data_IF_859218532454
#
_entry.id   IF_859218532454
#
_cell.length_a   1.000
_cell.length_b   1.000
_cell.length_c   1.000
_cell.angle_alpha   90.00
_cell.angle_beta   90.00
_cell.angle_gamma   90.00
#
_symmetry.space_group_name_H-M   'P 1'
#
loop_
_entity.id
_entity.type
_entity.pdbx_description
1 polymer ?
#
# COMPACT_ATOMS: atom_id res chain seq x y z
N UNK A 1 28.25 9.87 -13.69
CA UNK A 1 27.75 11.05 -12.73
C UNK A 1 26.61 9.61 -11.90
N UNK A 2 26.49 9.37 -10.98
CA UNK A 2 25.67 8.33 -10.36
C UNK A 2 24.03 8.54 -10.49
N UNK A 3 23.06 8.40 -11.26
CA UNK A 3 22.43 8.97 -10.32
C UNK A 3 21.65 8.43 -9.38
N UNK A 4 21.62 9.59 -8.78
CA UNK A 4 20.89 10.02 -7.27
C UNK A 4 19.82 8.92 -7.55
N UNK A 5 19.01 8.00 -6.39
CA UNK A 5 18.01 7.39 -6.46
C UNK A 5 17.00 7.96 -5.81
N UNK A 6 16.09 8.55 -6.03
CA UNK A 6 15.33 9.48 -5.47
C UNK A 6 14.24 8.45 -4.16
N UNK A 7 14.14 9.31 -3.23
CA UNK A 7 13.32 8.69 -2.63
C UNK A 7 12.22 8.04 -2.48
N UNK A 8 11.24 7.20 -1.75
CA UNK A 8 9.91 7.11 -2.20
C UNK A 8 8.97 8.15 -2.47
N UNK A 9 9.42 8.90 -1.39
CA UNK A 9 8.19 10.38 -1.51
C UNK A 9 8.55 10.95 -2.48
N UNK A 10 10.12 10.99 -2.87
CA UNK A 10 10.35 12.53 -3.82
C UNK A 10 9.52 11.63 -5.67
N UNK A 11 10.04 10.43 -5.33
CA UNK A 11 9.06 9.67 -6.37
C UNK A 11 7.67 10.03 -6.67
N UNK A 12 6.91 9.77 -5.62
CA UNK A 12 5.77 9.77 -6.06
C UNK A 12 5.08 10.97 -5.44
N UNK A 13 6.00 12.17 -4.93
CA UNK A 13 5.74 13.96 -5.35
C UNK A 13 5.94 14.14 -7.14
N UNK A 14 6.87 14.12 -7.75
CA UNK A 14 6.96 13.91 -8.87
C UNK A 14 5.86 13.13 -10.09
N UNK A 15 5.76 11.55 -10.02
CA UNK A 15 4.66 11.03 -10.20
C UNK A 15 3.17 12.16 -10.68
N UNK A 16 2.96 12.27 -9.39
CA UNK A 16 1.92 13.32 -8.80
C UNK A 16 1.47 14.15 -9.60
N UNK A 17 2.56 14.91 -9.30
CA UNK A 17 2.81 15.94 -10.39
C UNK A 17 2.62 15.56 -11.90
N UNK A 18 3.15 15.00 -12.40
CA UNK A 18 3.52 14.50 -14.07
C UNK A 18 2.35 13.77 -14.28
N UNK A 19 2.02 12.85 -13.58
CA UNK A 19 1.24 11.78 -14.05
C UNK A 19 -0.37 11.78 -13.13
N UNK A 20 -0.82 12.17 -12.08
CA UNK A 20 -1.91 12.24 -11.31
C UNK A 20 -3.00 12.04 -11.46
N UNK A 21 -3.23 13.36 -12.23
CA UNK A 21 -4.17 13.35 -13.19
C UNK A 21 -5.35 12.37 -13.84
N UNK A 22 -3.94 11.79 -14.49
CA UNK A 22 -4.01 10.81 -15.99
C UNK A 22 -4.40 9.36 -14.87
N UNK A 23 -3.61 9.17 -14.05
CA UNK A 23 -3.82 8.09 -13.17
C UNK A 23 -5.06 7.50 -12.49
N UNK A 24 -5.51 9.08 -12.03
CA UNK A 24 -7.05 9.15 -11.13
C UNK A 24 -7.47 8.19 -12.81
N UNK A 25 -7.86 9.03 -13.61
CA UNK A 25 -8.98 8.93 -14.65
C UNK A 25 -9.05 7.60 -15.18
N UNK A 26 -7.54 6.71 -15.41
CA UNK A 26 -7.35 5.77 -15.45
C UNK A 26 -8.35 4.91 -14.62
N UNK A 27 -7.19 5.25 -13.54
CA UNK A 27 -7.94 3.87 -12.35
C UNK A 27 -9.49 3.65 -11.76
N UNK A 28 -9.51 4.74 -12.05
CA UNK A 28 -11.16 5.18 -11.47
C UNK A 28 -12.06 4.36 -12.88
N UNK A 29 -11.61 4.18 -13.87
CA UNK A 29 -12.52 4.10 -15.52
C UNK A 29 -11.76 2.68 -15.52
N UNK A 30 -10.98 1.96 -14.96
CA UNK A 30 -10.98 0.48 -15.16
C UNK A 30 -11.88 -0.09 -14.49
N UNK A 31 -12.64 -1.29 -14.67
CA UNK A 31 -13.36 -1.95 -13.96
C UNK A 31 -12.71 -2.87 -12.45
N UNK A 32 -13.71 -3.05 -12.00
CA UNK A 32 -12.93 -3.91 -10.32
C UNK A 32 -11.92 -4.50 -10.42
N UNK A 33 -12.09 -5.78 -11.42
CA UNK A 33 -11.00 -6.37 -11.75
C UNK A 33 -9.99 -5.94 -11.90
N UNK A 34 -9.53 -4.83 -12.60
CA UNK A 34 -8.53 -4.30 -12.63
C UNK A 34 -8.05 -3.51 -11.98
N UNK A 35 -8.73 -3.01 -10.90
CA UNK A 35 -8.06 -2.12 -10.03
C UNK A 35 -7.56 -3.14 -9.02
N UNK A 36 -7.81 -4.29 -8.67
CA UNK A 36 -7.68 -5.72 -8.01
C UNK A 36 -6.92 -6.27 -8.25
N UNK A 37 -6.07 -6.34 -9.57
CA UNK A 37 -4.91 -6.51 -10.43
C UNK A 37 -3.73 -5.61 -10.15
N UNK A 38 -3.98 -4.32 -10.35
CA UNK A 38 -3.32 -3.53 -9.52
C UNK A 38 -2.34 -3.15 -8.19
N UNK A 39 -3.55 -3.53 -7.43
CA UNK A 39 -3.15 -3.64 -6.04
C UNK A 39 -2.80 -5.49 -5.59
N UNK A 40 -3.00 -6.14 -5.89
CA UNK A 40 -2.06 -7.78 -6.17
C UNK A 40 -0.77 -7.49 -6.55
N UNK A 41 -0.63 -6.55 -7.58
CA UNK A 41 0.74 -6.51 -8.37
C UNK A 41 1.48 -5.67 -7.34
N UNK A 42 1.12 -4.96 -6.82
CA UNK A 42 1.87 -4.18 -5.85
C UNK A 42 1.93 -4.82 -4.57
N UNK A 43 1.20 -5.29 -3.94
CA UNK A 43 1.54 -6.66 -2.87
C UNK A 43 0.59 -7.47 -2.76
N UNK A 44 0.82 -8.94 -3.53
CA UNK A 44 0.34 -9.77 -3.44
C UNK A 44 -0.63 -10.55 -2.05
N UNK A 45 0.19 -10.18 -1.08
CA UNK A 45 0.18 -10.65 0.53
C UNK A 45 -1.31 -9.91 0.97
N UNK A 46 -1.65 -9.15 0.04
CA UNK A 46 -3.06 -7.79 0.81
C UNK A 46 -3.78 -8.30 1.23
N UNK A 47 -4.47 -7.87 2.44
CA UNK A 47 -5.64 -8.86 3.21
C UNK A 47 -6.70 -7.89 2.65
N UNK A 48 -8.12 -9.31 2.08
CA UNK A 48 -9.03 -8.34 1.41
C UNK A 48 -9.96 -7.83 2.28
N UNK A 49 -10.31 -7.86 3.78
CA UNK A 49 -10.58 -7.30 4.48
C UNK A 49 -9.89 -7.43 5.90
N UNK A 50 -9.92 -6.18 7.07
CA UNK A 50 -9.96 -6.27 8.52
C UNK A 50 -9.82 -8.18 9.25
N UNK A 51 -8.44 -8.31 9.34
CA UNK A 51 -8.89 -9.80 10.18
C UNK A 51 -9.88 -9.45 11.35
N UNK A 52 -10.58 -10.36 11.87
CA UNK A 52 -11.10 -10.43 13.11
C UNK A 52 -10.12 -10.47 14.13
N UNK A 53 -8.66 -11.00 14.07
CA UNK A 53 -7.73 -10.93 15.06
C UNK A 53 -6.57 -10.34 14.54
N UNK A 54 -6.15 -9.28 15.39
CA UNK A 54 -5.30 -8.18 14.38
C UNK A 54 -4.27 -8.81 15.03
N UNK A 55 -3.27 -8.60 14.01
CA UNK A 55 -1.69 -8.55 14.31
C UNK A 55 -1.17 -7.42 14.44
N UNK A 56 0.21 -7.02 14.87
CA UNK A 56 0.64 -6.10 15.22
C UNK A 56 1.21 -5.67 13.76
N UNK A 57 0.93 -5.67 12.90
CA UNK A 57 1.24 -5.32 11.17
C UNK A 57 -0.29 -4.44 10.66
N UNK A 58 -1.05 -4.89 11.48
CA UNK A 58 -2.69 -4.59 11.05
C UNK A 58 -2.72 -2.98 11.82
N UNK A 59 -2.33 -3.14 13.26
CA UNK A 59 -2.09 -1.74 13.25
C UNK A 59 -1.12 -0.81 12.78
N UNK A 60 -0.31 -1.45 12.21
CA UNK A 60 0.69 -0.26 11.76
C UNK A 60 0.02 0.34 10.36
N UNK A 61 -1.06 -0.56 9.55
CA UNK A 61 -1.64 -0.18 8.28
C UNK A 61 -2.80 -0.45 8.55
N UNK A 62 -3.90 -0.17 8.93
CA UNK A 62 -5.40 -0.55 9.05
C UNK A 62 -5.78 -0.03 7.82
N UNK A 63 -5.32 0.94 6.94
CA UNK A 63 -6.27 0.93 5.56
C UNK A 63 -5.74 0.30 4.61
N UNK A 64 -4.77 -0.58 4.56
CA UNK A 64 -4.23 -1.44 3.83
C UNK A 64 -4.65 -2.74 3.40
N UNK A 65 -6.34 -2.62 2.87
CA UNK A 65 -6.86 -3.73 2.96
C UNK A 65 -7.50 -3.62 1.39
N UNK A 66 -7.92 -4.70 0.85
CA UNK A 66 -8.08 -4.67 -0.11
C UNK A 66 -9.85 -3.89 -0.50
N UNK A 67 -10.94 -4.44 1.09
CA UNK A 67 -12.31 -3.83 0.77
C UNK A 67 -11.87 -1.96 0.85
N UNK A 68 -10.89 -1.86 1.78
CA UNK A 68 -10.44 0.04 2.38
C UNK A 68 -10.52 0.92 0.99
N UNK A 69 -9.75 0.01 0.24
CA UNK A 69 -8.92 0.60 -0.91
C UNK A 69 -10.02 0.70 -2.48
N UNK A 70 -10.39 -0.05 -1.97
CA UNK A 70 -11.54 -0.37 -3.11
C UNK A 70 -12.48 -0.09 -3.01
N UNK A 71 -13.10 0.51 -2.04
CA UNK A 71 -14.67 0.74 -1.55
C UNK A 71 -14.66 2.24 -2.35
N UNK A 72 -16.08 2.35 -2.76
CA UNK A 72 -16.29 3.61 -3.07
C UNK A 72 -15.71 3.95 -4.99
N UNK A 73 -15.52 2.62 -5.03
CA UNK A 73 -14.53 2.58 -7.08
C UNK A 73 -13.50 2.67 -7.17
N UNK A 74 -13.29 2.56 -5.72
CA UNK A 74 -11.21 2.88 -5.97
C UNK A 74 -10.73 4.39 -5.53
N UNK A 75 -11.46 5.22 -5.21
CA UNK A 75 -11.47 6.65 -4.67
C UNK A 75 -10.50 6.58 -3.26
N UNK A 76 -10.48 6.12 -2.25
CA UNK A 76 -9.88 5.84 -1.00
C UNK A 76 -8.51 5.41 -1.86
N UNK A 77 -7.92 4.64 -2.15
CA UNK A 77 -6.58 4.40 -2.94
C UNK A 77 -6.26 5.26 -3.77
N UNK A 78 -6.89 6.10 -4.39
CA UNK A 78 -6.29 7.62 -5.18
C UNK A 78 -6.37 8.76 -4.24
N UNK A 79 -6.93 8.60 -3.25
CA UNK A 79 -6.72 9.79 -1.96
C UNK A 79 -6.06 9.60 -1.11
N UNK A 80 -5.27 8.55 -0.64
CA UNK A 80 -4.56 8.28 -0.31
C UNK A 80 -3.30 8.09 -1.22
N UNK A 81 -2.70 7.79 -2.11
CA UNK A 81 -1.99 7.99 -3.29
C UNK A 81 -1.60 9.67 -3.12
N UNK A 82 -2.58 10.29 -3.21
CA UNK A 82 -2.63 11.99 -3.42
C UNK A 82 -2.38 12.66 -2.03
N UNK A 83 -2.78 12.31 -1.16
CA UNK A 83 -2.60 13.10 0.36
C UNK A 83 -0.67 12.75 0.56
N UNK A 84 -0.62 11.08 0.18
CA UNK A 84 0.74 10.80 0.67
C UNK A 84 1.86 11.25 -0.36
N UNK A 85 1.61 12.11 -1.63
CA UNK A 85 2.48 12.63 -2.59
C UNK A 85 2.24 14.13 -2.77
N UNK A 86 1.56 14.69 -1.52
CA UNK A 86 0.66 16.34 -1.59
C UNK A 86 1.30 17.20 -0.38
N UNK A 87 1.06 15.72 0.78
CA UNK A 87 1.06 16.90 2.16
C UNK A 87 2.20 15.74 2.77
N UNK A 88 2.50 16.26 3.98
CA UNK A 88 3.44 16.11 5.09
C UNK A 88 1.87 15.36 6.38
N UNK A 89 1.85 14.12 5.72
CA UNK A 89 1.43 13.06 6.57
C UNK A 89 1.76 12.57 8.35
N UNK A 90 2.90 13.14 8.29
CA UNK A 90 3.73 13.11 9.59
C UNK A 90 2.75 13.41 11.01
N UNK A 91 1.89 14.37 10.80
CA UNK A 91 1.31 14.90 11.85
C UNK A 91 0.18 13.73 12.51
N UNK A 92 -0.65 13.75 10.87
CA UNK A 92 -1.79 12.33 11.59
C UNK A 92 -1.46 11.01 11.67
N UNK A 93 0.00 10.76 11.05
CA UNK A 93 0.15 9.12 11.23
C UNK A 93 0.90 9.22 12.92
N UNK A 94 1.26 9.97 13.75
CA UNK A 94 1.57 10.52 14.59
C UNK A 94 0.94 10.13 15.66
N UNK A 95 -0.25 11.26 15.09
CA UNK A 95 -1.67 11.21 16.29
C UNK A 95 -2.41 9.71 16.47
N UNK A 96 -2.03 9.19 15.18
CA UNK A 96 -2.83 7.82 15.17
C UNK A 96 -2.45 7.00 16.13
N UNK A 97 -1.04 7.05 16.17
CA UNK A 97 0.38 6.28 17.31
C UNK A 97 -0.10 6.44 18.61
N UNK A 98 -0.18 7.81 18.89
CA UNK A 98 -0.52 8.65 20.08
C UNK A 98 -1.52 8.14 20.67
N UNK A 99 -2.45 8.06 19.74
CA UNK A 99 -3.99 7.07 20.39
C UNK A 99 -4.09 5.76 20.41
N UNK A 100 -3.38 4.94 20.20
CA UNK A 100 -2.55 3.67 20.08
C UNK A 100 -2.23 3.53 21.30
N UNK A 101 -1.04 4.27 21.30
CA UNK A 101 -0.15 4.36 22.98
C UNK A 101 -0.81 4.86 23.72
N UNK A 102 -1.80 5.77 23.81
CA UNK A 102 -2.75 6.16 24.99
C UNK A 102 -3.83 4.53 25.46
N UNK A 103 -4.19 4.29 24.61
CA UNK A 103 -5.56 3.11 24.27
C UNK A 103 -4.18 1.43 24.97
N UNK A 104 -3.03 1.49 24.63
CA UNK A 104 -2.34 0.47 25.32
C UNK A 104 -2.56 -0.71 24.03
N UNK A 105 -2.99 -0.02 23.54
CA UNK A 105 -2.88 -1.32 21.73
C UNK A 105 -1.99 -0.93 20.91
N UNK A 106 -1.30 -0.09 20.93
CA UNK A 106 0.15 0.62 19.83
C UNK A 106 1.16 -1.02 19.82
N UNK A 107 1.51 -1.72 19.10
CA UNK A 107 2.20 -2.80 18.92
C UNK A 107 3.93 -2.25 19.38
N UNK A 108 4.64 -2.46 20.13
CA UNK A 108 6.03 -2.17 20.05
C UNK A 108 7.08 -3.58 19.63
N UNK A 109 7.40 -2.27 18.50
CA UNK A 109 8.54 -2.69 17.73
C UNK A 109 9.81 -2.98 17.77
N UNK A 110 10.52 -2.25 18.91
CA UNK A 110 11.61 -2.23 19.21
C UNK A 110 12.10 -3.55 19.90
N UNK A 111 11.27 -4.95 20.07
CA UNK A 111 11.55 -5.65 20.92
C UNK A 111 11.73 -5.68 22.17
N UNK A 112 12.94 -5.79 22.60
CA UNK A 112 13.69 -5.49 23.86
C UNK A 112 14.56 -4.46 24.21
N UNK A 113 14.57 -3.91 23.11
CA UNK A 113 15.87 -2.66 22.79
C UNK A 113 15.60 -1.45 24.34
N UNK A 114 14.38 -1.29 24.93
CA UNK A 114 14.21 -0.58 25.90
C UNK A 114 14.11 -1.02 27.18
N UNK A 115 14.23 -1.93 26.84
CA UNK A 115 13.51 -2.69 28.52
C UNK A 115 14.84 -2.35 29.59
N UNK A 116 16.06 -1.92 29.35
CA UNK A 116 16.92 -1.62 30.14
C UNK A 116 17.03 -0.39 30.51
N UNK A 117 16.32 0.70 30.22
CA UNK A 117 16.17 2.05 30.20
C UNK A 117 14.64 2.64 30.79
N UNK A 118 14.47 3.67 31.93
CA UNK A 118 13.73 4.57 32.15
C UNK A 118 12.55 4.98 30.85
N UNK A 119 13.32 5.60 30.08
CA UNK A 119 12.56 6.26 29.09
C UNK A 119 13.33 6.48 27.99
N UNK A 120 12.70 6.00 26.68
CA UNK A 120 13.44 6.72 25.54
C UNK A 120 13.08 7.40 24.80
N UNK A 121 13.42 8.56 23.97
CA UNK A 121 12.35 9.51 23.45
C UNK A 121 13.74 9.78 22.27
N UNK A 122 13.19 10.92 21.40
CA UNK A 122 13.72 11.38 20.05
C UNK A 122 13.01 13.16 19.98
N UNK A 123 14.00 13.85 19.85
CA UNK A 123 13.97 15.57 19.71
C UNK A 123 13.49 15.51 17.95
N UNK A 124 12.45 15.88 18.04
CA UNK A 124 12.16 16.12 16.14
C UNK A 124 13.09 17.49 15.73
N UNK A 125 13.72 18.29 16.09
CA UNK A 125 14.29 18.98 15.52
C UNK A 125 16.10 18.85 15.65
N UNK A 126 16.23 17.67 16.03
CA UNK A 126 17.84 16.66 16.07
C UNK A 126 17.73 16.55 14.93
N UNK A 127 18.86 17.40 13.42
CA UNK A 127 18.42 16.76 12.29
C UNK A 127 19.47 15.01 11.93
N UNK A 128 20.11 14.46 13.28
CA UNK A 128 20.48 13.22 13.28
C UNK A 128 19.15 12.07 13.24
N UNK A 129 17.87 12.79 14.26
CA UNK A 129 17.15 12.28 14.93
C UNK A 129 17.63 11.04 15.89
N UNK A 130 18.72 11.12 16.61
CA UNK A 130 18.72 9.95 17.54
C UNK A 130 18.14 9.85 18.16
N UNK A 131 17.97 8.32 19.04
CA UNK A 131 17.40 7.78 20.08
C UNK A 131 18.11 8.35 21.46
N UNK A 132 17.96 9.07 22.34
CA UNK A 132 17.96 9.64 23.28
C UNK A 132 17.08 8.39 24.75
N UNK A 133 18.10 8.18 25.72
CA UNK A 133 17.37 7.48 26.78
C UNK A 133 18.11 7.48 27.97
N UNK A 134 17.24 7.61 29.07
CA UNK A 134 17.52 7.83 30.55
C UNK A 134 17.13 6.57 30.99
N UNK A 135 18.66 6.56 31.95
CA UNK A 135 18.77 5.34 32.38
C UNK A 135 17.87 5.24 33.72
N UNK A 136 17.83 3.92 34.93
CA UNK A 136 16.75 4.00 35.60
C UNK A 136 17.66 4.81 37.39
N UNK A 137 18.32 4.96 36.56
CA UNK A 137 18.96 5.81 37.44
C UNK A 137 18.87 7.30 37.92
N UNK A 138 18.34 7.71 36.70
CA UNK A 138 17.98 8.91 36.41
C UNK A 138 17.13 9.42 37.75
N UNK A 139 17.24 10.76 38.02
CA UNK A 139 16.58 11.68 39.22
C UNK A 139 14.89 11.53 38.80
N UNK A 140 14.26 11.18 39.73
CA UNK A 140 12.57 11.27 39.52
C UNK A 140 11.97 12.89 38.08
N UNK A 141 12.78 13.99 38.78
CA UNK A 141 12.35 15.07 38.26
C UNK A 141 12.82 15.14 36.90
N UNK A 142 13.97 14.52 36.40
CA UNK A 142 14.05 14.60 35.37
C UNK A 142 13.42 13.65 34.18
N UNK A 143 13.06 12.64 34.80
CA UNK A 143 12.42 12.02 34.39
C UNK A 143 11.26 12.54 33.96
N UNK A 144 10.36 13.22 34.68
CA UNK A 144 8.90 13.74 34.98
C UNK A 144 9.29 15.09 34.01
N UNK A 145 10.40 16.06 33.93
CA UNK A 145 10.39 17.13 33.41
C UNK A 145 10.33 16.59 31.55
N UNK A 146 10.93 15.23 31.22
CA UNK A 146 11.02 14.55 30.15
C UNK A 146 9.97 14.31 29.56
N UNK A 147 8.75 13.66 30.33
CA UNK A 147 7.59 13.04 30.47
C UNK A 147 6.48 14.36 29.86
N UNK A 148 6.93 14.91 30.38
CA UNK A 148 6.20 16.36 30.47
C UNK A 148 6.39 17.27 29.34
N UNK A 149 7.71 17.17 28.23
CA UNK A 149 7.78 17.46 26.65
C UNK A 149 7.23 16.52 26.10
N UNK A 150 7.14 15.18 25.65
CA UNK A 150 6.39 14.28 25.58
C UNK A 150 4.94 14.29 25.23
N UNK A 151 4.55 14.61 26.64
CA UNK A 151 3.03 15.12 26.55
C UNK A 151 2.41 16.38 26.02
N UNK A 152 3.63 17.12 26.19
CA UNK A 152 3.68 18.78 25.26
C UNK A 152 3.74 18.71 23.66
N UNK A 153 4.30 17.37 23.29
CA UNK A 153 4.67 17.09 21.96
C UNK A 153 5.78 17.68 21.17
N UNK A 154 7.01 18.18 21.99
CA UNK A 154 8.01 18.69 22.30
C UNK A 154 9.05 17.50 22.05
N UNK A 155 8.75 16.49 22.51
CA UNK A 155 9.60 15.12 22.45
C UNK A 155 8.59 13.97 21.84
N UNK A 156 8.86 13.05 21.22
CA UNK A 156 8.45 11.90 20.79
C UNK A 156 9.29 10.59 21.77
N UNK A 157 8.58 9.73 22.06
CA UNK A 157 8.75 8.69 23.04
C UNK A 157 9.12 7.78 21.33
N UNK A 158 10.04 7.23 21.53
CA UNK A 158 11.15 6.20 20.72
C UNK A 158 10.05 5.36 20.24
N UNK A 159 9.70 4.30 20.55
CA UNK A 159 8.95 3.41 20.10
C UNK A 159 7.62 4.00 18.83
N UNK A 160 7.01 5.40 19.75
CA UNK A 160 6.23 5.74 18.59
C UNK A 160 6.68 6.48 17.87
N UNK A 161 8.10 6.96 17.81
CA UNK A 161 8.69 7.20 16.33
C UNK A 161 8.80 6.05 15.39
N UNK A 162 9.59 4.58 16.05
CA UNK A 162 10.10 3.65 15.33
C UNK A 162 8.86 3.27 14.62
N UNK A 163 7.91 3.53 15.12
CA UNK A 163 6.20 2.99 14.33
C UNK A 163 6.16 3.74 13.33
N UNK A 164 6.14 5.20 13.40
CA UNK A 164 5.83 6.06 12.78
C UNK A 164 6.83 6.07 11.52
N UNK A 165 8.46 5.86 11.90
CA UNK A 165 8.96 5.23 10.38
C UNK A 165 8.82 4.58 9.85
N UNK A 166 8.37 2.95 10.07
CA UNK A 166 7.98 2.09 9.95
C UNK A 166 6.63 2.25 9.02
N UNK A 167 5.61 2.56 9.22
CA UNK A 167 4.03 3.17 8.75
C UNK A 167 4.61 3.61 7.36
N UNK A 168 4.92 5.02 7.99
CA UNK A 168 5.66 5.73 6.88
C UNK A 168 6.24 5.04 5.37
N UNK A 169 7.19 4.20 5.89
CA UNK A 169 7.77 3.58 4.80
C UNK A 169 7.44 2.70 4.21
N UNK A 170 6.19 1.55 4.69
CA UNK A 170 4.91 0.83 4.51
C UNK A 170 4.67 1.77 3.33
N UNK A 171 3.43 2.05 3.33
CA UNK A 171 2.60 3.21 2.94
C UNK A 171 3.34 3.43 1.54
N UNK A 172 4.33 4.52 1.75
CA UNK A 172 5.07 5.14 0.52
C UNK A 172 5.58 4.10 -0.30
N UNK A 173 6.57 3.40 0.33
CA UNK A 173 6.78 1.74 -0.74
C UNK A 173 5.73 0.77 -1.51
N UNK A 174 4.53 0.78 -0.44
CA UNK A 174 3.19 0.11 -1.56
C UNK A 174 2.54 0.61 -2.51
N UNK A 175 2.29 2.41 -2.23
CA UNK A 175 2.02 3.19 -3.20
C UNK A 175 2.77 3.96 -4.45
N UNK A 176 4.26 3.89 -4.32
CA UNK A 176 5.17 3.50 -5.58
C UNK A 176 5.28 2.92 -5.97
N UNK A 177 5.21 1.39 -5.56
CA UNK A 177 4.75 0.34 -6.53
C UNK A 177 3.62 0.24 -7.44
N UNK A 178 2.85 1.17 -6.61
CA UNK A 178 1.39 0.93 -7.69
C UNK A 178 1.79 1.97 -8.62
N UNK A 179 2.10 2.95 -8.21
CA UNK A 179 2.39 4.75 -9.39
C UNK A 179 3.88 4.02 -10.44
N UNK A 180 4.51 3.02 -9.77
CA UNK A 180 5.48 2.46 -11.21
C UNK A 180 4.82 1.44 -11.59
N UNK A 181 3.93 0.58 -11.21
CA UNK A 181 2.92 0.22 -12.22
C UNK A 181 2.30 0.92 -13.14
N UNK A 182 1.64 1.84 -13.18
CA UNK A 182 1.39 2.74 -13.58
C UNK A 182 2.10 2.99 -14.90
N UNK A 183 3.53 3.81 -14.22
CA UNK A 183 4.25 4.20 -15.17
C UNK A 183 5.21 3.23 -16.27
N UNK A 184 5.33 1.85 -15.90
CA UNK A 184 5.51 0.73 -16.54
C UNK A 184 4.65 0.49 -17.81
N UNK A 185 3.32 0.68 -17.50
CA UNK A 185 2.05 0.43 -18.64
C UNK A 185 2.15 1.27 -19.55
N UNK A 186 2.20 2.57 -19.26
CA UNK A 186 1.62 3.94 -20.11
C UNK A 186 3.17 4.27 -20.84
N UNK A 187 4.32 4.39 -19.88
CA UNK A 187 5.26 6.02 -20.27
C UNK A 187 7.03 4.81 -20.56
N UNK A 188 7.03 3.56 -20.00
CA UNK A 188 8.31 2.89 -20.75
C UNK A 188 7.59 2.72 -22.17
N UNK A 189 8.70 2.40 -23.13
CA UNK A 189 8.48 2.51 -24.27
C UNK A 189 8.46 0.61 -24.31
N UNK A 190 7.77 0.04 -23.98
CA UNK A 190 7.64 -1.53 -24.24
C UNK A 190 8.02 -1.19 -25.71
N UNK A 191 9.04 -1.66 -26.56
CA UNK A 191 9.13 -2.42 -27.48
C UNK A 191 8.16 -3.61 -27.39
N UNK A 192 7.78 -3.35 -28.34
CA UNK A 192 6.19 -4.77 -28.22
C UNK A 192 6.60 -5.95 -26.48
N UNK A 193 5.77 -5.16 -26.09
CA UNK A 193 5.83 -6.03 -24.80
C UNK A 193 4.04 -6.03 -25.03
N UNK A 194 4.04 -7.82 -25.97
CA UNK A 194 2.94 -8.27 -25.62
C UNK A 194 2.52 -8.44 -24.41
N UNK A 195 1.60 -7.44 -23.80
CA UNK A 195 1.19 -8.06 -22.86
C UNK A 195 0.64 -9.73 -22.68
N UNK A 196 1.81 -10.50 -22.42
CA UNK A 196 0.87 -11.98 -22.37
C UNK A 196 0.31 -12.03 -20.76
N UNK A 197 -1.06 -11.51 -21.39
CA UNK A 197 -2.02 -11.99 -20.15
C UNK A 197 -2.19 -13.70 -19.72
N UNK A 198 -2.08 -14.03 -18.54
CA UNK A 198 -1.27 -15.29 -17.77
C UNK A 198 -2.96 -15.69 -17.67
N UNK A 199 -2.77 -16.82 -17.29
CA UNK A 199 -3.94 -17.55 -16.71
C UNK A 199 -4.64 -16.99 -15.44
N UNK A 200 -5.92 -16.82 -15.37
CA UNK A 200 -6.69 -15.42 -14.68
C UNK A 200 -6.51 -16.58 -12.87
N UNK A 201 -5.91 -17.98 -12.97
CA UNK A 201 -5.81 -18.48 -11.53
C UNK A 201 -4.97 -19.32 -11.28
N UNK A 202 -3.65 -19.02 -11.85
CA UNK A 202 -2.27 -19.78 -11.71
C UNK A 202 -1.45 -18.72 -12.47
N UNK A 203 -1.88 -17.66 -13.37
CA UNK A 203 -0.57 -17.06 -13.84
C UNK A 203 0.18 -17.42 -15.37
N UNK A 204 -0.08 -18.71 -15.42
CA UNK A 204 0.62 -19.39 -16.74
C UNK A 204 0.49 -18.66 -18.05
N UNK A 205 1.43 -18.54 -19.01
CA UNK A 205 1.73 -17.60 -20.43
C UNK A 205 1.06 -18.63 -20.93
N UNK A 206 0.90 -20.27 -20.97
CA UNK A 206 0.53 -21.04 -22.06
C UNK A 206 -0.46 -21.74 -21.04
N UNK A 207 -0.92 -22.83 -21.93
CA UNK A 207 -1.17 -24.16 -21.63
C UNK A 207 0.15 -24.90 -21.66
N UNK A 208 -0.45 -26.13 -20.66
CA UNK A 208 0.44 -27.19 -20.37
C UNK A 208 1.61 -28.31 -21.73
N UNK A 209 0.56 -28.03 -22.76
CA UNK A 209 1.35 -28.26 -24.17
C UNK A 209 1.99 -27.02 -24.94
N UNK A 210 2.49 -26.04 -24.20
CA UNK A 210 2.68 -25.09 -25.11
C UNK A 210 2.45 -24.44 -26.18
N UNK A 211 0.42 -24.75 -26.00
CA UNK A 211 -0.33 -23.77 -27.09
C UNK A 211 -1.16 -22.60 -26.26
N UNK A 212 -1.56 -21.55 -26.89
CA UNK A 212 -2.03 -20.55 -26.50
C UNK A 212 -3.56 -20.91 -25.63
N UNK A 213 -3.39 -19.94 -24.62
CA UNK A 213 -4.31 -20.06 -23.37
C UNK A 213 -6.03 -20.15 -23.96
N UNK A 214 -6.44 -20.70 -23.34
CA UNK A 214 -8.17 -20.79 -23.53
C UNK A 214 -8.89 -19.43 -23.16
N UNK A 215 -9.58 -19.03 -24.29
CA UNK A 215 -9.98 -17.33 -24.08
C UNK A 215 -11.71 -18.51 -23.12
N UNK A 216 -12.04 -17.04 -22.45
CA UNK A 216 -13.51 -16.69 -22.17
C UNK A 216 -14.22 -16.55 -23.25
N UNK A 217 -15.44 -16.68 -23.40
CA UNK A 217 -16.33 -16.12 -24.62
C UNK A 217 -16.26 -14.55 -24.11
N UNK A 218 -16.09 -14.59 -23.10
CA UNK A 218 -15.98 -12.24 -23.03
C UNK A 218 -14.60 -11.88 -23.00
N UNK A 219 -13.55 -12.99 -23.84
CA UNK A 219 -12.09 -12.51 -24.34
C UNK A 219 -11.28 -11.47 -23.05
N UNK A 220 -12.17 -11.60 -21.90
CA UNK A 220 -11.58 -10.53 -20.90
C UNK A 220 -10.77 -11.52 -19.76
N UNK A 221 -11.04 -12.71 -20.17
CA UNK A 221 -9.93 -13.79 -19.39
C UNK A 221 -9.58 -14.85 -19.71
N UNK A 222 -8.11 -15.68 -19.41
CA UNK A 222 -7.71 -16.26 -20.18
C UNK A 222 -7.31 -17.61 -19.12
N UNK A 223 -7.39 -18.50 -19.37
CA UNK A 223 -7.09 -19.61 -18.69
C UNK A 223 -5.86 -21.10 -19.11
N UNK A 224 -5.22 -21.68 -18.54
CA UNK A 224 -3.91 -22.54 -19.12
C UNK A 224 -4.78 -23.89 -19.19
N UNK A 225 -5.75 -24.20 -18.39
CA UNK A 225 -6.61 -25.61 -18.82
C UNK A 225 -8.25 -25.36 -18.52
N UNK A 226 -9.04 -26.31 -18.66
CA UNK A 226 -10.59 -25.90 -18.39
C UNK A 226 -10.89 -26.26 -16.99
N UNK A 227 -10.34 -26.95 -15.89
CA UNK A 227 -10.32 -26.77 -14.44
C UNK A 227 -10.15 -25.11 -13.81
N UNK A 228 -9.55 -24.20 -14.14
CA UNK A 228 -8.78 -23.21 -13.49
C UNK A 228 -10.03 -22.03 -14.56
N UNK A 229 -10.53 -22.40 -15.44
CA UNK A 229 -11.92 -21.80 -16.32
C UNK A 229 -12.97 -22.26 -15.14
N UNK A 230 -13.02 -23.25 -14.95
CA UNK A 230 -14.56 -24.17 -14.04
C UNK A 230 -14.10 -23.46 -12.66
N UNK A 231 -12.91 -23.12 -11.98
CA UNK A 231 -12.74 -22.94 -10.80
C UNK A 231 -13.11 -21.11 -10.88
N UNK A 232 -12.73 -20.42 -12.06
CA UNK A 232 -12.98 -19.19 -11.77
C UNK A 232 -14.09 -18.41 -12.01
N UNK A 233 -14.93 -19.85 -12.51
CA UNK A 233 -16.40 -19.37 -13.82
C UNK A 233 -17.58 -18.84 -11.91
N UNK A 234 -17.58 -19.09 -10.90
CA UNK A 234 -18.06 -18.20 -10.24
C UNK A 234 -18.00 -17.22 -9.84
N UNK A 235 -17.37 -17.16 -10.03
CA UNK A 235 -16.06 -15.56 -9.75
C UNK A 235 -16.67 -14.46 -11.16
N UNK A 236 -15.92 -15.10 -12.04
CA UNK A 236 -16.27 -14.54 -13.27
C UNK A 236 -17.49 -14.30 -13.86
N UNK A 237 -18.67 -15.35 -13.86
CA UNK A 237 -20.10 -15.40 -14.54
C UNK A 237 -20.50 -14.04 -14.41
N UNK A 238 -20.87 -13.01 -13.33
CA UNK A 238 -21.36 -11.97 -13.71
C UNK A 238 -20.46 -10.83 -14.75
N UNK A 239 -19.27 -10.90 -14.11
CA UNK A 239 -18.83 -9.80 -14.96
C UNK A 239 -18.77 -10.35 -16.58
N UNK A 240 -18.55 -11.56 -16.96
CA UNK A 240 -18.62 -11.98 -17.69
C UNK A 240 -19.51 -11.74 -18.86
N UNK A 241 -21.00 -11.62 -18.43
CA UNK A 241 -22.19 -11.44 -18.89
C UNK A 241 -22.50 -10.13 -19.13
N UNK A 242 -21.52 -9.05 -18.82
CA UNK A 242 -22.01 -7.32 -18.67
C UNK A 242 -20.51 -7.08 -19.83
N UNK A 243 -19.55 -7.86 -19.42
CA UNK A 243 -18.57 -7.59 -20.88
C UNK A 243 -19.19 -7.88 -22.38
N UNK A 244 -20.03 -9.19 -22.41
CA UNK A 244 -20.25 -9.68 -23.41
C UNK A 244 -21.81 -8.61 -23.95
N UNK A 245 -21.99 -7.72 -23.32
CA UNK A 245 -23.47 -6.89 -23.65
C UNK A 245 -22.87 -5.73 -24.11
N UNK A 246 -21.62 -5.73 -23.13
CA UNK A 246 -21.05 -4.37 -23.77
C UNK A 246 -20.38 -4.38 -24.99
N UNK A 247 -19.53 -5.54 -25.47
CA UNK A 247 -19.00 -5.97 -26.79
C UNK A 247 -19.73 -5.60 -27.82
N UNK A 248 -21.36 -6.01 -27.77
CA UNK A 248 -22.48 -6.61 -28.53
C UNK A 248 -22.92 -5.17 -29.00
N UNK A 249 -22.67 -4.03 -27.78
CA UNK A 249 -23.21 -2.56 -28.27
C UNK A 249 -21.90 -2.08 -28.70
N UNK A 250 -20.66 -2.29 -28.63
CA UNK A 250 -19.66 -1.41 -29.64
C UNK A 250 -19.38 -2.23 -31.04
N UNK A 251 -19.56 -3.16 -30.92
CA UNK A 251 -19.69 -4.04 -32.91
C UNK A 251 -21.05 -4.37 -33.18
N UNK A 252 -22.23 -3.38 -32.61
CA UNK A 252 -23.01 -2.78 -33.47
C UNK A 252 -23.09 -1.00 -33.76
N UNK A 253 -21.97 -0.60 -33.55
CA UNK A 253 -21.79 0.92 -33.88
C UNK A 253 -20.73 0.52 -34.77
#
# INVERSE_FOLDING_TARGET
MAATTLSEAEFLTRFWDAHGSTFMRWFLAIPYAGQLSMLRNASPDMPLQTPDVLQATDFLTPELTIATLLADQGKPLVRLLCNRARFDCAAEDLAYLKGLRAKKRMPTFSGTTFDSVALAYIDPTDPEQHIQSLLPSVSPNVLQETQAKIDANVLIEADVWLTLQMRQQILLTFLANIARTFELVFFQTQGTVEGKMGCRTCGASAQPDASSLLKCPCDAALYCCKDHQTQDWPNHKATCKIIRARKAELDGL
#
